data_IF_439992814295
#
_entry.id   IF_439992814295
#
_cell.length_a   1.000
_cell.length_b   1.000
_cell.length_c   1.000
_cell.angle_alpha   90.00
_cell.angle_beta   90.00
_cell.angle_gamma   90.00
#
_symmetry.space_group_name_H-M   'P 1'
#
loop_
_entity.id
_entity.type
_entity.pdbx_description
1 polymer ?
#
# COMPACT_ATOMS: atom_id res chain seq x y z
N UNK A 1 10.42 45.79 22.31
CA UNK A 1 10.33 44.56 23.06
C UNK A 1 10.53 43.48 22.01
N UNK A 2 12.18 43.14 22.14
CA UNK A 2 12.69 42.15 21.57
C UNK A 2 12.24 40.85 20.90
N UNK A 3 11.85 40.68 20.01
CA UNK A 3 11.05 39.40 19.97
C UNK A 3 12.37 38.29 20.54
N UNK A 4 12.10 37.38 20.85
CA UNK A 4 13.04 36.14 21.43
C UNK A 4 13.57 35.66 19.83
N UNK A 5 14.62 35.48 19.35
CA UNK A 5 15.03 34.91 18.17
C UNK A 5 14.89 33.52 18.15
N UNK A 6 14.04 32.82 17.69
CA UNK A 6 14.15 30.80 17.56
C UNK A 6 15.17 31.21 17.82
N UNK A 7 15.34 29.66 18.82
CA UNK A 7 16.56 28.70 19.45
C UNK A 7 17.36 28.25 18.12
N UNK A 8 18.60 28.19 18.02
CA UNK A 8 19.24 27.65 16.94
C UNK A 8 19.63 26.13 17.60
N UNK A 9 19.98 25.17 15.97
CA UNK A 9 19.89 24.22 16.37
C UNK A 9 21.30 23.57 16.93
N UNK A 10 22.23 24.94 16.88
CA UNK A 10 23.35 24.64 17.85
C UNK A 10 23.49 25.05 19.24
N UNK A 11 22.38 25.86 19.43
CA UNK A 11 22.03 26.35 20.74
C UNK A 11 21.39 25.15 21.63
N UNK A 12 19.99 24.75 20.76
CA UNK A 12 19.47 23.08 21.25
C UNK A 12 20.60 22.12 21.22
N UNK A 13 22.10 21.86 21.08
CA UNK A 13 22.94 20.92 21.24
C UNK A 13 23.68 21.30 22.33
N UNK A 14 23.93 22.70 22.33
CA UNK A 14 24.20 22.89 23.65
C UNK A 14 23.88 22.82 24.90
N UNK A 15 22.33 23.18 24.85
CA UNK A 15 21.10 23.04 26.10
C UNK A 15 21.23 21.50 26.54
N UNK A 16 21.63 20.81 25.22
CA UNK A 16 21.28 19.03 25.74
C UNK A 16 22.50 18.84 26.32
N UNK A 17 23.66 18.94 26.05
CA UNK A 17 25.14 18.64 26.77
C UNK A 17 24.86 19.07 28.03
N UNK A 18 24.48 20.93 28.45
CA UNK A 18 24.54 20.92 29.71
C UNK A 18 23.83 19.67 30.94
N UNK A 19 22.33 19.84 29.69
CA UNK A 19 21.38 19.18 30.70
C UNK A 19 21.91 17.80 30.83
N UNK A 20 22.41 16.78 29.96
CA UNK A 20 23.43 15.41 30.08
C UNK A 20 24.02 15.63 31.11
N UNK A 21 25.08 16.77 31.70
CA UNK A 21 25.51 17.60 32.59
C UNK A 21 25.05 17.43 34.03
N UNK A 22 24.16 17.24 34.11
CA UNK A 22 23.46 17.49 35.55
C UNK A 22 22.61 18.66 35.68
N UNK A 23 23.30 19.57 34.82
CA UNK A 23 22.98 20.92 35.49
C UNK A 23 21.43 21.77 35.51
N UNK A 24 21.06 22.30 36.13
CA UNK A 24 19.24 22.70 36.66
C UNK A 24 19.65 23.79 35.00
N UNK A 25 17.68 23.71 34.83
CA UNK A 25 17.51 24.64 33.53
C UNK A 25 17.88 25.93 34.07
N UNK A 26 17.54 26.36 35.23
CA UNK A 26 17.84 27.92 35.61
C UNK A 26 19.53 28.27 35.12
N UNK A 27 20.20 27.27 35.74
CA UNK A 27 21.63 27.41 35.27
C UNK A 27 22.16 27.30 33.88
N UNK A 28 21.37 26.26 33.06
CA UNK A 28 21.55 26.29 31.57
C UNK A 28 20.84 27.94 31.20
N UNK A 29 19.77 28.59 31.70
CA UNK A 29 19.16 29.47 31.00
C UNK A 29 20.12 30.83 31.32
N UNK A 30 21.00 30.37 32.51
CA UNK A 30 21.84 31.86 32.37
C UNK A 30 23.13 31.58 31.66
N UNK A 31 23.55 30.29 31.28
CA UNK A 31 24.52 29.71 30.43
C UNK A 31 24.51 30.38 29.20
N UNK A 32 23.65 29.68 28.65
CA UNK A 32 22.58 29.89 27.02
C UNK A 32 22.12 31.37 26.90
N UNK A 33 22.37 32.31 28.26
CA UNK A 33 21.53 33.40 28.30
C UNK A 33 20.13 33.63 27.57
N UNK A 34 19.15 32.50 28.15
CA UNK A 34 17.86 32.31 27.13
C UNK A 34 16.56 32.29 28.77
N UNK A 35 15.42 32.61 28.37
CA UNK A 35 15.22 32.14 29.37
C UNK A 35 14.74 30.93 29.90
N UNK A 36 14.17 30.87 31.28
CA UNK A 36 14.32 29.19 31.48
C UNK A 36 13.29 28.60 30.78
N UNK A 37 11.94 28.84 30.44
CA UNK A 37 10.81 28.19 29.54
C UNK A 37 11.24 28.45 28.72
N UNK A 38 12.17 28.98 27.67
CA UNK A 38 12.56 28.59 26.43
C UNK A 38 13.67 27.50 26.59
N UNK A 39 14.53 27.34 27.83
CA UNK A 39 15.54 25.66 27.91
C UNK A 39 13.94 24.76 27.97
N UNK A 40 13.00 24.69 28.63
CA UNK A 40 12.60 23.52 29.17
C UNK A 40 11.49 23.60 27.86
N UNK A 41 10.98 24.20 27.30
CA UNK A 41 10.91 23.92 25.37
C UNK A 41 11.36 23.42 24.65
N UNK A 42 13.17 23.84 24.42
CA UNK A 42 13.58 23.17 23.59
C UNK A 42 14.47 21.54 24.54
N UNK A 43 14.15 21.39 25.65
CA UNK A 43 13.96 20.02 25.89
C UNK A 43 13.13 18.89 25.98
N UNK A 44 11.49 19.78 25.86
CA UNK A 44 10.57 19.17 25.62
C UNK A 44 10.68 18.49 23.97
N UNK A 45 11.17 19.72 23.10
CA UNK A 45 11.08 19.21 21.65
C UNK A 45 12.17 18.21 21.30
N UNK A 46 13.00 18.00 22.31
CA UNK A 46 14.19 16.74 22.24
C UNK A 46 13.29 15.51 21.74
N UNK A 47 12.24 15.13 22.84
CA UNK A 47 11.67 13.93 23.53
C UNK A 47 10.85 14.12 22.50
N UNK A 48 11.04 13.43 21.31
CA UNK A 48 10.03 12.95 19.81
C UNK A 48 8.69 12.90 20.51
N UNK A 49 7.89 13.85 19.89
CA UNK A 49 6.52 13.78 20.81
C UNK A 49 5.74 12.66 19.83
N UNK A 50 4.81 12.07 20.57
CA UNK A 50 4.06 10.43 20.27
C UNK A 50 3.16 11.13 19.69
N UNK A 51 3.11 10.65 17.71
CA UNK A 51 1.97 11.20 17.49
C UNK A 51 0.51 10.28 17.69
N UNK A 52 -0.62 10.27 17.22
CA UNK A 52 -1.47 9.22 17.76
C UNK A 52 -1.30 8.02 17.42
N UNK A 53 -2.08 7.38 18.58
CA UNK A 53 -1.67 5.76 18.42
C UNK A 53 -2.50 4.98 17.57
N UNK A 54 -1.95 4.25 16.72
CA UNK A 54 -2.23 3.11 15.67
C UNK A 54 -3.65 2.40 16.08
N UNK A 55 -4.82 2.35 15.14
CA UNK A 55 -5.87 1.96 15.28
C UNK A 55 -5.32 -0.19 15.32
N UNK A 56 -4.81 -0.28 14.57
CA UNK A 56 -4.17 -1.87 15.14
C UNK A 56 -3.39 -1.69 15.70
N UNK A 57 -3.86 -3.13 16.75
CA UNK A 57 -2.68 -3.29 17.59
C UNK A 57 -1.63 -4.46 16.89
N UNK A 58 -0.19 -4.33 17.84
CA UNK A 58 1.09 -4.83 17.58
C UNK A 58 0.61 -6.73 16.74
N UNK A 59 -0.28 -6.78 17.82
CA UNK A 59 -1.25 -8.20 17.60
C UNK A 59 -1.47 -9.02 16.31
N UNK A 60 -2.48 -7.77 16.22
CA UNK A 60 -3.20 -8.15 14.57
C UNK A 60 -2.42 -7.45 13.27
N UNK A 61 -1.20 -6.30 13.41
CA UNK A 61 -0.48 -6.21 12.41
C UNK A 61 0.33 -7.72 12.35
N UNK A 62 0.49 -8.30 13.04
CA UNK A 62 1.52 -9.36 13.08
C UNK A 62 0.65 -10.42 12.50
N UNK A 63 -0.50 -10.41 12.58
CA UNK A 63 -1.71 -11.48 11.85
C UNK A 63 -2.23 -11.60 10.56
N UNK A 64 -2.40 -10.38 10.57
CA UNK A 64 -2.54 -9.72 8.74
C UNK A 64 -1.27 -9.87 7.87
N UNK A 65 -0.16 -9.80 8.76
CA UNK A 65 1.27 -9.72 7.92
C UNK A 65 1.09 -11.61 7.29
N UNK A 66 0.83 -11.99 8.46
CA UNK A 66 1.26 -13.89 8.48
C UNK A 66 0.29 -14.33 7.52
N UNK A 67 -1.23 -13.52 7.49
CA UNK A 67 -1.76 -14.35 6.61
C UNK A 67 -1.83 -13.57 5.04
N UNK A 68 -1.41 -12.66 4.75
CA UNK A 68 -1.06 -11.73 3.58
C UNK A 68 0.25 -12.80 2.91
N UNK A 69 1.32 -12.94 3.88
CA UNK A 69 2.45 -13.38 3.13
C UNK A 69 1.97 -15.08 2.49
N UNK A 70 0.64 -15.39 2.97
CA UNK A 70 0.40 -17.02 2.17
C UNK A 70 -0.40 -16.28 1.22
N UNK A 71 -0.58 -15.19 0.74
CA UNK A 71 -1.23 -14.76 -0.74
C UNK A 71 -2.67 -15.33 -1.14
N UNK A 72 -3.52 -16.07 -0.51
CA UNK A 72 -4.65 -16.48 -0.42
C UNK A 72 -5.59 -15.13 -0.29
N UNK A 73 -4.94 -14.56 0.44
CA UNK A 73 -6.36 -13.49 0.83
C UNK A 73 -5.67 -11.62 0.06
N UNK A 74 -7.19 -11.66 0.02
CA UNK A 74 -7.10 -9.94 -0.41
C UNK A 74 -7.21 -9.22 1.03
N UNK A 75 -6.68 -7.85 0.57
CA UNK A 75 -6.99 -6.45 1.88
C UNK A 75 -8.40 -6.87 2.01
N UNK A 76 -9.28 -6.70 1.62
CA UNK A 76 -10.72 -7.01 1.84
C UNK A 76 -11.04 -8.31 2.62
N UNK A 77 -10.81 -9.33 2.26
CA UNK A 77 -11.21 -10.83 2.60
C UNK A 77 -10.26 -10.78 4.20
N UNK A 78 -9.03 -10.40 4.22
CA UNK A 78 -8.03 -9.96 5.16
C UNK A 78 -8.91 -9.28 6.48
N UNK A 79 -9.52 -8.36 6.32
CA UNK A 79 -10.41 -7.42 7.42
C UNK A 79 -11.31 -8.07 7.92
N UNK A 80 -12.13 -9.34 6.91
CA UNK A 80 -13.72 -10.04 7.42
C UNK A 80 -12.71 -11.12 8.26
N UNK A 81 -11.62 -11.92 7.61
CA UNK A 81 -11.28 -12.95 8.25
C UNK A 81 -10.71 -13.01 9.91
N UNK A 82 -10.29 -11.67 9.92
CA UNK A 82 -9.68 -10.93 11.00
C UNK A 82 -10.62 -9.96 12.05
N UNK A 83 -11.80 -9.91 11.66
CA UNK A 83 -13.10 -9.19 12.46
C UNK A 83 -12.18 -7.59 12.39
N UNK A 84 -11.45 -7.28 11.39
CA UNK A 84 -10.83 -5.67 12.43
C UNK A 84 -11.75 -4.37 11.97
N UNK A 85 -12.02 -3.47 12.96
CA UNK A 85 -12.44 -2.37 12.73
C UNK A 85 -12.02 -1.10 12.26
N UNK A 86 -10.91 -1.58 11.37
CA UNK A 86 -10.00 -0.50 10.55
C UNK A 86 -10.47 -0.56 8.68
N UNK A 87 -10.17 0.27 7.94
CA UNK A 87 -10.56 0.91 6.98
C UNK A 87 -9.55 -0.20 5.64
N UNK A 88 -10.17 -0.71 4.98
CA UNK A 88 -9.54 -1.77 3.76
C UNK A 88 -7.94 -0.81 3.61
N UNK A 89 -8.45 0.24 3.50
CA UNK A 89 -6.91 1.16 2.82
C UNK A 89 -6.17 1.10 3.59
N UNK A 90 -6.43 1.39 5.34
CA UNK A 90 -5.57 1.22 6.29
C UNK A 90 -4.50 0.13 6.67
N UNK A 91 -5.23 -1.52 6.30
CA UNK A 91 -4.67 -2.90 5.71
C UNK A 91 -3.96 -2.59 4.16
N UNK A 92 -4.46 -1.73 3.22
CA UNK A 92 -3.52 -1.47 2.27
C UNK A 92 -1.95 -0.85 2.49
N UNK A 93 -2.70 0.20 3.41
CA UNK A 93 -1.16 1.05 3.68
C UNK A 93 -0.48 0.18 4.35
N UNK A 94 -0.66 -0.59 5.36
CA UNK A 94 -0.14 -1.49 6.23
C UNK A 94 1.19 -2.18 5.37
N UNK A 95 0.39 -3.49 4.45
CA UNK A 95 1.27 -3.99 4.01
C UNK A 95 1.95 -3.49 2.73
N UNK A 96 1.92 -2.77 1.91
CA UNK A 96 2.77 -1.64 1.58
C UNK A 96 4.09 -1.20 2.41
N UNK A 97 3.70 -1.27 3.02
CA UNK A 97 5.16 -0.69 4.05
C UNK A 97 6.07 -1.60 4.54
N UNK A 98 5.42 -3.50 4.18
CA UNK A 98 6.59 -4.24 4.47
C UNK A 98 6.97 -4.89 3.20
N UNK A 99 8.51 -5.04 3.19
CA UNK A 99 9.56 -4.80 2.10
C UNK A 99 9.51 -6.00 1.43
N UNK A 100 9.27 -7.12 2.56
CA UNK A 100 9.79 -8.43 1.65
C UNK A 100 7.97 -8.92 0.89
N UNK A 101 7.06 -8.42 1.30
CA UNK A 101 5.99 -8.36 0.42
C UNK A 101 5.46 -7.63 -1.05
N UNK A 102 5.37 -8.34 -1.85
CA UNK A 102 5.02 -7.81 -3.27
C UNK A 102 3.66 -7.34 -3.48
N UNK A 103 2.75 -6.75 -3.81
CA UNK A 103 1.39 -6.18 -4.63
C UNK A 103 1.45 -7.07 -6.38
N UNK A 104 0.70 -8.16 -6.22
CA UNK A 104 0.33 -9.02 -7.39
C UNK A 104 -0.75 -8.27 -7.51
N UNK A 105 -0.76 -7.85 -9.09
CA UNK A 105 -2.37 -8.29 -9.38
C UNK A 105 -3.39 -9.47 -9.80
N UNK A 106 -4.11 -9.49 -9.44
CA UNK A 106 -5.06 -10.69 -10.15
C UNK A 106 -4.74 -11.21 -11.13
N UNK A 107 -4.27 -12.49 -11.27
CA UNK A 107 -4.52 -12.67 -12.54
C UNK A 107 -6.07 -12.52 -13.40
N UNK A 108 -6.20 -11.70 -14.27
CA UNK A 108 -7.69 -11.97 -14.83
C UNK A 108 -8.06 -12.50 -15.75
N UNK A 109 -6.89 -13.25 -16.25
CA UNK A 109 -7.40 -14.31 -17.29
C UNK A 109 -7.93 -15.36 -17.21
N UNK A 110 -9.20 -15.72 -17.86
CA UNK A 110 -9.77 -17.16 -18.15
C UNK A 110 -8.63 -18.01 -18.29
N UNK A 111 -8.91 -19.14 -17.13
CA UNK A 111 -8.00 -20.22 -17.48
C UNK A 111 -7.88 -20.68 -19.58
N UNK A 112 -6.66 -20.34 -19.70
CA UNK A 112 -7.04 -20.84 -21.13
C UNK A 112 -6.48 -22.23 -21.79
N UNK A 113 -7.65 -22.50 -21.62
CA UNK A 113 -7.55 -23.97 -22.21
C UNK A 113 -7.18 -24.33 -23.50
N UNK A 114 -6.66 -26.04 -23.76
CA UNK A 114 -5.91 -26.51 -24.87
C UNK A 114 -6.73 -25.98 -25.96
N UNK A 115 -8.14 -25.88 -25.89
CA UNK A 115 -8.98 -25.84 -27.12
C UNK A 115 -8.91 -24.40 -27.70
N UNK A 116 -8.33 -23.66 -26.63
CA UNK A 116 -8.65 -21.88 -26.86
C UNK A 116 -7.14 -22.28 -27.29
N UNK A 117 -5.91 -22.53 -26.90
CA UNK A 117 -4.89 -22.31 -27.79
C UNK A 117 -5.04 -23.29 -28.92
N UNK A 118 -5.50 -24.29 -29.08
CA UNK A 118 -5.55 -24.94 -30.65
C UNK A 118 -6.91 -23.90 -30.99
N UNK A 119 -7.16 -23.20 -30.92
CA UNK A 119 -8.39 -22.10 -31.59
C UNK A 119 -7.20 -21.06 -32.47
N UNK A 120 -6.31 -20.33 -31.32
CA UNK A 120 -5.66 -19.54 -31.73
C UNK A 120 -4.69 -19.61 -32.24
N UNK A 121 -3.93 -21.04 -32.50
CA UNK A 121 -2.74 -21.24 -33.43
C UNK A 121 -3.05 -21.33 -35.15
N UNK A 122 -4.29 -21.88 -35.06
CA UNK A 122 -4.68 -22.32 -36.48
C UNK A 122 -5.52 -20.97 -36.96
N UNK A 123 -6.47 -20.31 -36.25
CA UNK A 123 -6.64 -18.78 -36.99
C UNK A 123 -5.45 -18.55 -37.18
N UNK A 124 -4.38 -18.11 -36.08
CA UNK A 124 -2.65 -17.51 -37.00
C UNK A 124 -2.28 -18.36 -38.19
N UNK A 125 -2.12 -19.56 -38.16
CA UNK A 125 -2.34 -20.79 -39.52
C UNK A 125 -2.58 -20.39 -40.72
N UNK A 126 -3.78 -19.95 -40.73
CA UNK A 126 -4.54 -19.49 -41.28
C UNK A 126 -4.15 -17.99 -42.04
N UNK A 127 -4.53 -16.99 -41.08
CA UNK A 127 -3.96 -15.85 -41.56
C UNK A 127 -2.06 -15.75 -42.00
N UNK A 128 -1.62 -16.17 -41.58
CA UNK A 128 -0.15 -16.81 -42.23
C UNK A 128 -0.17 -17.10 -43.46
N UNK A 129 -0.71 -17.86 -44.20
CA UNK A 129 -1.10 -18.69 -45.26
C UNK A 129 -2.07 -17.69 -46.29
N UNK A 130 -2.59 -17.32 -45.56
CA UNK A 130 -3.45 -16.00 -46.40
C UNK A 130 -2.90 -15.01 -46.41
N UNK A 131 -1.48 -14.50 -45.99
CA UNK A 131 -0.96 -13.16 -46.20
C UNK A 131 -0.09 -13.22 -47.25
N UNK A 132 -0.11 -14.63 -48.15
CA UNK A 132 0.56 -14.70 -49.80
C UNK A 132 -0.10 -14.25 -50.85
N UNK A 133 -1.35 -13.86 -49.99
CA UNK A 133 -2.54 -13.01 -50.93
C UNK A 133 -3.38 -11.73 -50.78
N UNK A 134 -2.34 -10.53 -50.84
CA UNK A 134 -2.59 -9.58 -50.44
C UNK A 134 -4.19 -9.18 -50.50
N UNK A 135 -4.63 -9.25 -49.66
CA UNK A 135 -6.19 -8.82 -48.64
C UNK A 135 -6.57 -7.65 -47.91
N UNK A 136 -6.21 -6.86 -48.39
CA UNK A 136 -6.52 -5.58 -47.31
C UNK A 136 -8.30 -6.13 -45.92
N UNK A 137 -7.67 -6.78 -45.17
CA UNK A 137 -8.83 -7.16 -43.96
C UNK A 137 -8.98 -6.14 -43.10
N UNK A 138 -9.74 -5.50 -43.05
CA UNK A 138 -9.85 -4.67 -42.46
C UNK A 138 -10.75 -5.04 -41.20
N UNK A 139 -10.50 -5.31 -39.55
CA UNK A 139 -11.15 -6.09 -38.37
C UNK A 139 -12.06 -4.58 -38.11
N UNK A 140 -12.85 -5.40 -37.92
CA UNK A 140 -14.06 -3.96 -37.15
C UNK A 140 -13.94 -4.45 -35.75
N UNK A 141 -13.03 -3.88 -34.58
CA UNK A 141 -13.56 -3.78 -33.74
C UNK A 141 -14.57 -2.83 -33.18
N UNK A 142 -15.84 -3.67 -32.68
CA UNK A 142 -17.04 -3.14 -32.20
C UNK A 142 -16.50 -2.89 -30.85
N UNK A 143 -16.01 -1.86 -30.48
CA UNK A 143 -15.79 -1.02 -28.83
C UNK A 143 -17.57 -0.81 -28.79
N UNK A 144 -17.95 -1.92 -27.98
CA UNK A 144 -19.68 -1.53 -27.45
C UNK A 144 -19.34 -0.40 -26.30
N UNK A 145 -19.78 0.68 -26.68
CA UNK A 145 -20.04 1.85 -25.90
C UNK A 145 -21.26 1.77 -25.09
N UNK A 146 -20.78 1.91 -23.78
CA UNK A 146 -21.84 1.56 -22.39
C UNK A 146 -22.81 2.96 -22.59
N UNK A 147 -24.00 2.81 -23.24
CA UNK A 147 -24.97 3.31 -23.28
C UNK A 147 -26.53 2.75 -23.17
N UNK A 148 -26.11 1.64 -23.53
CA UNK A 148 -27.92 0.66 -23.74
C UNK A 148 -27.92 -0.52 -22.53
N UNK A 149 -27.55 -0.03 -21.01
CA UNK A 149 -27.91 -0.81 -19.86
C UNK A 149 -29.13 -0.28 -19.42
N UNK A 150 -30.28 0.06 -19.77
CA UNK A 150 -31.50 0.26 -19.16
C UNK A 150 -32.64 -0.73 -20.68
N UNK A 151 -33.60 -1.28 -19.84
CA UNK A 151 -34.50 -2.48 -20.49
C UNK A 151 -34.22 -3.85 -20.58
N UNK A 152 -34.55 -4.49 -19.85
CA UNK A 152 -34.70 -6.24 -20.02
C UNK A 152 -34.03 -7.30 -20.13
N UNK A 153 -34.33 -7.40 -18.90
CA UNK A 153 -35.37 -9.16 -18.31
C UNK A 153 -34.08 -10.18 -18.45
N UNK A 154 -33.83 -10.95 -17.14
CA UNK A 154 -34.34 -12.61 -16.97
C UNK A 154 -33.37 -13.64 -17.94
N UNK A 155 -32.26 -13.73 -17.05
CA UNK A 155 -31.79 -15.34 -17.74
C UNK A 155 -30.96 -16.00 -16.24
N UNK A 156 -31.67 -16.74 -15.87
CA UNK A 156 -31.12 -18.25 -14.75
C UNK A 156 -29.46 -17.63 -14.19
N UNK A 157 -30.13 -17.43 -12.98
CA UNK A 157 -29.19 -18.08 -11.81
C UNK A 157 -27.78 -19.53 -12.00
N UNK A 158 -26.77 -19.54 -12.60
CA UNK A 158 -25.85 -19.99 -12.18
C UNK A 158 -25.11 -19.47 -11.58
N UNK A 159 -24.26 -20.08 -9.75
CA UNK A 159 -23.89 -19.55 -9.19
C UNK A 159 -22.46 -19.81 -9.28
N UNK A 160 -21.78 -18.53 -10.27
CA UNK A 160 -20.31 -18.70 -10.49
C UNK A 160 -19.91 -18.34 -9.23
N UNK A 161 -18.86 -19.07 -9.00
CA UNK A 161 -18.41 -19.54 -8.03
C UNK A 161 -17.35 -18.13 -7.31
N UNK A 162 -17.12 -17.85 -6.34
CA UNK A 162 -16.86 -16.56 -5.34
C UNK A 162 -15.27 -16.42 -6.06
N UNK A 163 -15.23 -15.32 -7.06
CA UNK A 163 -13.73 -14.85 -7.60
C UNK A 163 -13.01 -14.32 -6.15
N UNK A 164 -11.90 -15.05 -6.05
CA UNK A 164 -11.58 -14.90 -4.94
C UNK A 164 -11.03 -13.19 -5.34
N UNK A 165 -10.56 -12.21 -4.12
CA UNK A 165 -10.41 -11.01 -4.46
C UNK A 165 -8.72 -10.86 -3.90
N UNK A 166 -8.41 -10.02 -5.08
CA UNK A 166 -6.62 -9.58 -5.23
C UNK A 166 -5.88 -9.77 -3.91
N UNK A 167 -4.78 -11.04 -3.75
CA UNK A 167 -4.18 -10.93 -2.70
C UNK A 167 -2.50 -9.89 -3.05
N UNK A 168 -1.49 -10.32 -1.68
CA UNK A 168 -0.23 -9.81 -1.77
C UNK A 168 0.75 -11.32 -1.69
N UNK A 169 1.65 -11.24 -2.82
CA UNK A 169 2.41 -12.16 -2.43
C UNK A 169 3.81 -11.88 -1.98
N UNK A 170 4.34 -13.22 -1.08
CA UNK A 170 5.67 -12.70 -0.26
C UNK A 170 6.64 -12.78 -1.94
N UNK A 171 7.95 -11.85 -1.81
CA UNK A 171 8.81 -11.70 -2.54
C UNK A 171 9.82 -13.08 -2.22
N UNK A 172 9.47 -13.73 -3.13
CA UNK A 172 10.00 -15.00 -3.68
C UNK A 172 12.14 -14.48 -3.92
N UNK A 173 13.29 -14.47 -3.17
CA UNK A 173 14.12 -13.97 -3.33
C UNK A 173 14.68 -15.09 -4.80
N UNK A 174 14.94 -15.18 -5.95
CA UNK A 174 15.98 -15.62 -6.70
C UNK A 174 17.10 -15.07 -6.79
N UNK A 175 18.27 -16.28 -6.29
CA UNK A 175 19.58 -16.05 -5.51
C UNK A 175 20.31 -15.45 -6.63
N UNK A 176 21.57 -14.98 -6.10
CA UNK A 176 22.83 -14.68 -6.33
C UNK A 176 23.46 -15.78 -6.91
#
# INVERSE_FOLDING_TARGET
MEGDSPITDEECGRIKGLHEAGRSVRGIAKSVKRSPNGVSYALQLLVKRRGRPSTLSDRQVRQVVRAAATGDFSAAELKEEHKLSCSVRTLQRLLSRIDFLAYSKMDRTLPLTKEHQAACLEFAKRLSTAAEKEVDHFFPTKKRSTLMALMGSRTTGETYGAIPAAACVAKTGKGL
#
